data_IF_738396089873
#
_entry.id   IF_738396089873
#
_cell.length_a   1.000
_cell.length_b   1.000
_cell.length_c   1.000
_cell.angle_alpha   90.00
_cell.angle_beta   90.00
_cell.angle_gamma   90.00
#
_symmetry.space_group_name_H-M   'P 1'
#
loop_
_entity.id
_entity.type
_entity.pdbx_description
1 polymer ?
#
# COMPACT_ATOMS: atom_id res chain seq x y z
N UNK A 1 -46.80 -57.14 -57.67
CA UNK A 1 -45.26 -57.64 -58.37
C UNK A 1 -44.21 -57.21 -57.63
N UNK A 2 -43.72 -57.84 -56.43
CA UNK A 2 -42.84 -57.74 -56.12
C UNK A 2 -41.78 -58.60 -55.24
N UNK A 3 -41.28 -59.54 -55.36
CA UNK A 3 -41.11 -60.97 -54.24
C UNK A 3 -39.93 -60.70 -53.83
N UNK A 4 -40.04 -61.25 -52.37
CA UNK A 4 -39.16 -62.07 -51.45
C UNK A 4 -37.56 -62.36 -51.92
N UNK A 5 -36.69 -61.99 -51.19
CA UNK A 5 -35.93 -62.72 -50.89
C UNK A 5 -34.88 -62.71 -49.79
N UNK A 6 -34.65 -63.56 -48.50
CA UNK A 6 -34.23 -64.20 -47.83
C UNK A 6 -32.46 -64.51 -47.79
N UNK A 7 -32.09 -64.60 -46.85
CA UNK A 7 -30.42 -64.05 -46.53
C UNK A 7 -30.24 -65.97 -46.94
N UNK A 8 -28.92 -66.36 -47.06
CA UNK A 8 -28.50 -67.59 -47.02
C UNK A 8 -27.08 -67.22 -45.78
N UNK A 9 -26.69 -67.99 -45.11
CA UNK A 9 -25.65 -68.06 -44.52
C UNK A 9 -24.85 -69.29 -45.32
N UNK A 10 -23.30 -68.97 -45.14
CA UNK A 10 -22.02 -69.80 -45.19
C UNK A 10 -20.97 -69.57 -44.54
N UNK A 11 -20.88 -70.51 -42.86
CA UNK A 11 -19.66 -70.25 -42.42
C UNK A 11 -18.66 -70.75 -43.11
N UNK A 12 -17.64 -70.33 -42.96
CA UNK A 12 -16.01 -71.42 -43.21
C UNK A 12 -15.20 -70.49 -42.32
N UNK A 13 -14.46 -71.37 -41.55
CA UNK A 13 -13.47 -71.34 -41.10
C UNK A 13 -12.43 -70.34 -40.75
N UNK A 14 -12.02 -70.34 -38.86
CA UNK A 14 -11.26 -69.27 -37.94
C UNK A 14 -9.86 -70.62 -38.57
N UNK A 15 -8.75 -69.55 -39.07
CA UNK A 15 -7.67 -69.81 -37.02
C UNK A 15 -6.90 -68.74 -36.99
N UNK A 16 -6.25 -68.26 -35.99
CA UNK A 16 -5.05 -67.94 -35.41
C UNK A 16 -5.00 -66.15 -35.93
N UNK A 17 -5.06 -65.38 -34.73
CA UNK A 17 -3.72 -64.70 -34.13
C UNK A 17 -2.92 -63.86 -35.06
N UNK A 18 -3.61 -62.35 -35.30
CA UNK A 18 -2.95 -61.32 -35.15
C UNK A 18 -3.42 -60.28 -34.76
N UNK A 19 -2.72 -59.57 -33.57
CA UNK A 19 -3.09 -58.84 -32.76
C UNK A 19 -2.56 -57.69 -33.49
N UNK A 20 -3.47 -56.88 -33.72
CA UNK A 20 -2.88 -55.12 -34.32
C UNK A 20 -2.57 -54.60 -33.20
N UNK A 21 -0.81 -54.16 -33.63
CA UNK A 21 -0.57 -53.46 -32.48
C UNK A 21 -0.57 -51.73 -33.10
N UNK A 22 -1.73 -51.15 -32.13
CA UNK A 22 -1.95 -49.87 -32.77
C UNK A 22 -0.90 -48.94 -31.74
N UNK A 23 0.16 -48.60 -32.38
CA UNK A 23 0.97 -47.69 -31.79
C UNK A 23 0.93 -46.37 -31.81
N UNK A 24 0.01 -46.11 -30.50
CA UNK A 24 -0.39 -44.81 -29.93
C UNK A 24 0.99 -44.49 -29.40
N UNK A 25 1.38 -42.79 -29.83
CA UNK A 25 2.68 -42.18 -29.63
C UNK A 25 2.24 -42.22 -28.16
N UNK A 26 2.85 -42.48 -27.09
CA UNK A 26 3.09 -42.09 -25.89
C UNK A 26 3.99 -40.43 -25.92
N UNK A 27 3.67 -39.81 -26.05
CA UNK A 27 4.64 -38.31 -25.96
C UNK A 27 4.76 -37.83 -24.78
N UNK A 28 5.56 -38.28 -24.07
CA UNK A 28 6.19 -37.97 -22.96
C UNK A 28 6.52 -36.51 -23.36
N UNK A 29 5.38 -35.87 -22.48
CA UNK A 29 5.69 -33.98 -21.83
C UNK A 29 6.37 -33.37 -20.55
N UNK A 30 7.02 -34.37 -19.96
CA UNK A 30 7.70 -34.14 -18.58
C UNK A 30 8.95 -32.90 -19.65
N UNK A 31 8.86 -31.80 -19.36
CA UNK A 31 9.85 -30.93 -19.62
C UNK A 31 8.78 -29.32 -20.03
N UNK A 32 7.93 -28.96 -19.57
CA UNK A 32 7.70 -27.17 -19.67
C UNK A 32 6.81 -26.85 -19.08
N UNK A 33 7.55 -26.90 -17.35
CA UNK A 33 7.30 -26.43 -16.18
C UNK A 33 8.48 -25.55 -15.69
N UNK A 34 8.63 -24.31 -15.95
CA UNK A 34 9.49 -23.26 -15.31
C UNK A 34 9.89 -22.42 -16.22
N UNK A 35 9.69 -22.35 -17.65
CA UNK A 35 10.07 -21.24 -18.61
C UNK A 35 9.30 -20.67 -18.98
N UNK A 36 7.88 -20.48 -18.66
CA UNK A 36 6.58 -20.03 -18.77
C UNK A 36 6.65 -18.51 -17.90
N UNK A 37 7.15 -18.61 -16.80
CA UNK A 37 7.18 -17.60 -15.59
C UNK A 37 8.05 -16.80 -15.65
N UNK A 38 8.74 -16.76 -17.25
CA UNK A 38 9.26 -15.52 -17.61
C UNK A 38 8.66 -14.58 -18.45
N UNK A 39 7.44 -15.18 -18.88
CA UNK A 39 6.59 -13.93 -19.69
C UNK A 39 6.39 -12.90 -19.08
N UNK A 40 7.01 -11.81 -18.69
CA UNK A 40 6.70 -10.79 -18.37
C UNK A 40 5.30 -10.18 -18.99
N UNK A 41 4.24 -10.43 -18.69
CA UNK A 41 2.42 -9.63 -18.70
C UNK A 41 2.85 -8.76 -19.39
N UNK A 42 2.56 -9.25 -21.02
CA UNK A 42 2.60 -7.89 -21.66
C UNK A 42 1.39 -6.92 -21.21
N UNK A 43 2.00 -5.47 -20.38
CA UNK A 43 1.03 -4.26 -19.59
C UNK A 43 0.60 -3.98 -21.40
N UNK A 44 -0.79 -3.75 -21.07
CA UNK A 44 -0.85 -2.91 -22.53
C UNK A 44 -1.10 -1.74 -22.16
N UNK A 45 -0.55 -0.70 -23.19
CA UNK A 45 -0.29 1.04 -22.65
C UNK A 45 -1.84 1.54 -22.67
N UNK A 46 -2.42 1.50 -20.92
CA UNK A 46 -3.38 2.60 -20.68
C UNK A 46 -3.14 4.12 -20.74
N UNK A 47 -4.38 4.57 -21.88
CA UNK A 47 -4.14 5.97 -22.32
C UNK A 47 -4.13 6.97 -20.69
N UNK A 48 -4.45 6.39 -20.04
CA UNK A 48 -4.65 7.23 -18.59
C UNK A 48 -3.69 7.52 -17.50
N UNK A 49 -3.56 8.19 -16.74
CA UNK A 49 -2.39 8.19 -15.46
C UNK A 49 -2.99 6.99 -14.85
N UNK A 50 -1.96 6.49 -14.32
CA UNK A 50 -2.51 5.49 -13.35
C UNK A 50 -3.17 6.29 -12.02
N UNK A 51 -2.74 7.21 -11.55
CA UNK A 51 -3.51 7.87 -10.39
C UNK A 51 -4.90 8.69 -10.45
N UNK A 52 -5.54 8.36 -11.58
CA UNK A 52 -6.65 8.96 -11.90
C UNK A 52 -8.04 8.18 -11.55
N UNK A 53 -7.36 6.19 -11.45
CA UNK A 53 -8.33 5.52 -11.20
C UNK A 53 -8.86 5.43 -9.59
N UNK A 54 -7.48 6.02 -8.55
CA UNK A 54 -7.12 5.32 -7.21
C UNK A 54 -7.61 6.47 -6.49
N UNK A 55 -7.53 7.83 -7.52
CA UNK A 55 -7.50 9.01 -5.85
C UNK A 55 -8.50 9.91 -6.37
N UNK A 56 -8.75 11.19 -5.75
CA UNK A 56 -8.92 12.71 -5.81
C UNK A 56 -7.34 13.55 -6.25
N UNK A 57 -7.27 14.35 -7.09
CA UNK A 57 -6.25 14.81 -7.33
C UNK A 57 -6.11 16.37 -6.72
N UNK A 58 -7.51 16.76 -6.38
CA UNK A 58 -6.93 18.15 -5.54
C UNK A 58 -6.48 18.05 -3.88
N UNK A 59 -6.11 16.79 -3.62
CA UNK A 59 -5.66 16.94 -2.25
C UNK A 59 -4.55 15.99 -2.47
N UNK A 60 -3.39 16.94 -1.95
CA UNK A 60 -1.79 15.99 -2.15
C UNK A 60 -1.38 15.79 -0.22
N UNK A 61 -1.13 14.20 0.14
CA UNK A 61 -0.61 14.61 1.05
C UNK A 61 1.21 14.35 0.87
N UNK A 62 1.70 15.17 2.17
CA UNK A 62 3.14 15.13 2.47
C UNK A 62 3.45 14.23 3.58
N UNK A 63 4.16 12.74 3.43
CA UNK A 63 4.72 12.27 4.33
C UNK A 63 6.15 12.25 4.80
N UNK A 64 6.38 13.26 5.57
CA UNK A 64 7.07 13.82 6.65
C UNK A 64 8.04 12.86 7.31
N UNK A 65 9.53 11.70 7.09
CA UNK A 65 9.72 11.50 8.17
C UNK A 65 11.52 11.72 8.31
N UNK A 66 11.54 12.43 9.55
CA UNK A 66 12.54 12.70 9.95
C UNK A 66 13.63 12.07 11.29
N UNK A 67 14.64 11.42 10.75
CA UNK A 67 15.35 11.15 11.40
C UNK A 67 16.20 12.26 12.63
N UNK A 68 15.88 11.61 14.09
CA UNK A 68 15.97 12.49 14.85
C UNK A 68 17.30 12.06 15.69
N UNK A 69 18.16 13.00 16.11
CA UNK A 69 19.12 12.53 17.20
C UNK A 69 18.63 11.99 18.52
N UNK A 70 19.26 11.19 19.11
CA UNK A 70 18.58 10.40 20.54
C UNK A 70 18.68 11.36 21.67
N UNK A 71 20.01 11.86 21.42
CA UNK A 71 19.89 13.13 22.39
C UNK A 71 19.36 14.32 22.20
N UNK A 72 18.38 14.28 21.96
CA UNK A 72 17.34 15.86 21.27
C UNK A 72 16.33 15.88 20.55
N UNK A 73 15.68 14.48 21.27
CA UNK A 73 14.14 13.82 20.74
C UNK A 73 13.10 15.36 21.33
N UNK A 74 13.67 15.85 22.57
CA UNK A 74 12.01 16.30 23.10
C UNK A 74 12.41 18.12 22.63
N UNK A 75 13.83 18.32 22.18
CA UNK A 75 14.33 19.37 22.30
C UNK A 75 13.64 19.71 20.16
N UNK A 76 13.55 18.32 19.32
CA UNK A 76 13.24 18.44 17.97
C UNK A 76 11.19 18.61 18.40
N UNK A 77 11.23 17.61 19.27
CA UNK A 77 9.34 17.87 19.71
C UNK A 77 8.76 19.26 19.53
N UNK A 78 9.80 19.82 20.68
CA UNK A 78 9.10 21.22 20.60
C UNK A 78 9.30 22.10 20.00
N UNK A 79 10.26 22.23 18.99
CA UNK A 79 10.11 23.04 18.46
C UNK A 79 9.19 22.43 16.91
N UNK A 80 9.42 21.38 16.49
CA UNK A 80 8.21 20.88 15.70
C UNK A 80 6.78 21.18 15.69
N UNK A 81 6.44 21.31 16.99
CA UNK A 81 5.30 22.04 17.77
C UNK A 81 4.90 23.15 17.43
N UNK A 82 6.18 24.27 17.67
CA UNK A 82 6.41 25.60 17.20
C UNK A 82 5.97 25.82 15.74
N UNK A 83 6.58 24.38 14.77
CA UNK A 83 6.30 24.75 13.27
C UNK A 83 4.55 24.11 12.79
N UNK A 84 4.49 23.19 13.76
CA UNK A 84 3.14 22.97 13.66
C UNK A 84 2.00 24.16 14.01
N UNK A 85 2.24 24.74 14.96
CA UNK A 85 1.53 26.21 15.30
C UNK A 85 1.40 27.16 14.01
N UNK A 86 2.95 27.20 14.02
CA UNK A 86 2.99 28.54 12.63
C UNK A 86 2.21 28.21 11.72
N UNK A 87 2.32 26.88 10.89
CA UNK A 87 1.56 26.39 9.76
C UNK A 87 -0.12 26.46 10.20
N UNK A 88 -0.46 26.19 11.26
CA UNK A 88 -1.98 26.21 11.37
C UNK A 88 -2.51 27.40 11.79
N UNK A 89 -1.67 28.55 12.44
CA UNK A 89 -1.85 30.01 12.16
C UNK A 89 -2.07 31.09 10.78
N UNK A 90 -1.92 29.96 9.98
CA UNK A 90 -1.82 30.16 7.94
C UNK A 90 -2.31 29.15 7.55
N UNK A 91 -3.40 28.56 8.03
CA UNK A 91 -4.51 27.68 7.63
C UNK A 91 -5.09 28.21 6.53
N UNK A 92 -5.96 29.22 6.36
CA UNK A 92 -6.71 29.94 5.35
C UNK A 92 -6.03 30.06 3.96
N UNK A 93 -4.48 30.69 4.06
CA UNK A 93 -3.58 30.97 3.54
C UNK A 93 -3.27 29.81 2.58
N UNK A 94 -2.53 28.68 3.67
CA UNK A 94 -2.02 27.82 2.88
C UNK A 94 -2.78 26.63 2.14
N UNK A 95 -3.91 26.06 3.25
CA UNK A 95 -4.84 25.48 2.65
C UNK A 95 -4.04 24.10 3.49
N UNK A 96 -3.37 24.02 4.05
CA UNK A 96 -2.33 22.71 4.53
C UNK A 96 -2.85 22.47 6.20
N UNK A 97 -3.11 21.41 6.54
CA UNK A 97 -3.20 20.67 7.45
C UNK A 97 -2.47 19.57 8.32
N UNK A 98 -2.15 19.21 9.68
CA UNK A 98 -1.62 18.76 9.95
C UNK A 98 -2.51 17.00 10.31
N UNK A 99 -2.54 15.99 9.27
CA UNK A 99 -3.50 14.80 9.75
C UNK A 99 -3.02 14.25 10.63
N UNK A 100 -1.97 13.78 11.03
CA UNK A 100 -0.93 12.87 12.14
C UNK A 100 0.43 13.41 11.99
N UNK A 101 0.61 13.19 13.40
CA UNK A 101 2.16 13.19 13.82
C UNK A 101 2.49 12.36 15.36
N UNK A 102 3.41 11.11 14.55
CA UNK A 102 3.90 10.33 15.35
C UNK A 102 5.65 10.09 15.87
N UNK A 103 5.69 9.59 16.78
CA UNK A 103 7.20 8.52 16.83
C UNK A 103 6.99 7.86 17.06
N UNK A 104 8.10 7.06 16.16
CA UNK A 104 8.66 5.41 16.38
C UNK A 104 8.99 4.97 17.56
N UNK A 105 8.09 3.82 18.00
CA UNK A 105 8.27 3.28 19.31
C UNK A 105 8.62 1.97 18.90
N UNK A 106 8.46 1.11 17.64
CA UNK A 106 9.47 -0.03 17.31
C UNK A 106 9.54 0.00 16.13
N UNK A 107 10.73 -0.47 15.70
CA UNK A 107 11.29 -0.35 14.13
C UNK A 107 12.54 0.80 13.96
N UNK A 108 12.39 1.77 13.20
CA UNK A 108 13.09 2.72 13.52
C UNK A 108 13.15 3.91 14.14
N UNK A 109 13.50 3.37 15.35
CA UNK A 109 14.01 4.07 16.77
C UNK A 109 14.34 5.69 16.26
N UNK A 110 14.05 6.36 17.26
CA UNK A 110 14.14 8.36 17.40
C UNK A 110 14.35 8.48 15.66
N UNK A 111 12.50 8.28 14.90
CA UNK A 111 12.01 8.62 14.05
C UNK A 111 11.24 9.07 14.61
N UNK A 112 10.61 10.09 13.57
CA UNK A 112 9.21 10.88 13.49
C UNK A 112 8.65 11.20 12.39
N UNK A 113 7.40 10.82 11.88
CA UNK A 113 6.43 10.92 10.88
C UNK A 113 5.85 11.88 10.99
N UNK A 114 5.55 12.41 10.33
CA UNK A 114 4.29 13.77 10.09
C UNK A 114 3.46 13.64 8.43
N UNK A 115 2.21 13.67 8.69
CA UNK A 115 1.75 13.46 7.44
C UNK A 115 0.66 14.94 8.02
N UNK A 116 0.92 15.69 6.13
CA UNK A 116 0.55 16.57 6.34
C UNK A 116 -0.60 16.81 5.08
N UNK A 117 -1.57 17.25 5.00
CA UNK A 117 -2.96 17.17 3.52
C UNK A 117 -2.64 19.00 3.41
N UNK A 118 -2.88 19.05 2.11
CA UNK A 118 -3.10 19.85 0.93
C UNK A 118 -3.69 20.19 0.08
N UNK A 119 -4.84 20.86 0.50
CA UNK A 119 -5.88 20.97 -0.49
C UNK A 119 -5.34 22.29 -1.41
N UNK A 120 -5.79 21.82 -3.02
CA UNK A 120 -5.51 22.71 -4.18
C UNK A 120 -3.99 22.34 -4.63
N UNK A 121 -3.94 21.34 -4.54
CA UNK A 121 -2.90 20.47 -5.35
C UNK A 121 -1.51 20.79 -5.12
N UNK A 122 -0.61 20.65 -6.20
CA UNK A 122 0.89 20.97 -6.25
C UNK A 122 0.76 23.11 -6.10
N UNK A 123 -0.13 23.92 -6.43
CA UNK A 123 0.35 24.75 -6.23
C UNK A 123 -0.03 25.79 -4.80
N UNK A 124 -0.74 24.90 -3.76
CA UNK A 124 -0.75 24.64 -2.81
C UNK A 124 0.88 24.71 -1.52
N UNK A 125 1.28 23.72 -2.38
CA UNK A 125 2.60 22.94 -1.93
C UNK A 125 3.51 24.07 -2.07
N UNK A 126 4.06 24.62 -3.36
CA UNK A 126 4.83 25.51 -4.39
C UNK A 126 4.56 27.25 -3.33
N UNK A 127 2.95 27.52 -2.98
CA UNK A 127 2.69 28.94 -2.02
C UNK A 127 3.38 28.94 -0.85
N UNK A 128 3.13 27.28 0.07
CA UNK A 128 3.49 27.16 1.06
C UNK A 128 5.05 26.78 1.26
N UNK A 129 5.34 26.23 0.57
CA UNK A 129 7.65 26.63 0.37
C UNK A 129 8.05 27.70 0.21
N UNK A 130 7.44 28.95 -0.75
CA UNK A 130 7.63 30.30 -0.78
C UNK A 130 7.96 30.82 0.82
N UNK A 131 6.48 30.80 1.59
CA UNK A 131 6.27 31.25 2.65
C UNK A 131 7.13 30.59 3.80
N UNK A 132 7.36 29.43 3.48
CA UNK A 132 8.31 28.80 4.59
C UNK A 132 9.76 29.18 4.39
N UNK A 133 10.08 29.42 3.07
CA UNK A 133 11.49 30.19 2.76
C UNK A 133 12.11 31.52 3.36
N UNK A 134 10.84 32.54 3.00
CA UNK A 134 10.68 33.66 2.96
C UNK A 134 10.38 34.84 4.40
N UNK A 135 9.81 33.67 5.05
CA UNK A 135 8.97 33.99 6.48
C UNK A 135 10.67 33.94 7.77
N UNK A 136 10.83 34.82 7.82
CA UNK A 136 12.47 34.85 9.39
C UNK A 136 11.64 33.59 10.45
N UNK A 137 10.41 33.72 11.23
CA UNK A 137 10.55 32.91 11.92
C UNK A 137 9.95 31.56 11.68
N UNK A 138 9.87 31.00 10.86
CA UNK A 138 9.54 29.81 10.15
C UNK A 138 11.17 29.52 9.79
N UNK A 139 11.99 30.36 9.03
CA UNK A 139 13.35 30.15 9.03
C UNK A 139 14.53 29.55 10.21
N UNK A 140 14.10 30.70 11.33
CA UNK A 140 14.22 30.19 12.32
C UNK A 140 13.95 29.26 12.94
N UNK A 141 13.16 29.09 13.04
CA UNK A 141 12.18 27.27 13.24
C UNK A 141 13.05 26.23 12.54
N UNK A 142 13.29 26.05 11.53
CA UNK A 142 13.56 25.35 9.93
C UNK A 142 15.46 24.79 11.01
N UNK A 143 16.31 26.53 10.79
CA UNK A 143 17.10 26.07 11.46
C UNK A 143 17.89 25.95 12.66
N UNK A 144 17.29 25.75 13.61
CA UNK A 144 16.81 25.29 14.97
C UNK A 144 17.16 24.08 14.62
N UNK A 145 15.85 23.24 14.24
CA UNK A 145 14.99 22.05 13.67
C UNK A 145 16.94 21.16 13.29
N UNK A 146 17.31 21.71 12.31
CA UNK A 146 18.73 21.41 11.68
C UNK A 146 19.58 20.90 12.40
N UNK A 147 19.22 21.34 14.13
CA UNK A 147 20.76 20.63 14.83
C UNK A 147 20.26 19.36 15.62
N UNK A 148 18.90 19.10 15.16
CA UNK A 148 18.35 17.92 16.18
C UNK A 148 17.85 16.58 15.04
N UNK A 149 18.23 17.61 13.89
CA UNK A 149 18.27 16.04 12.62
C UNK A 149 19.16 15.74 12.55
N UNK A 150 19.15 14.44 11.82
CA UNK A 150 19.85 13.26 11.25
C UNK A 150 19.79 13.43 9.42
N UNK A 151 18.96 12.95 9.10
CA UNK A 151 18.35 13.39 7.81
C UNK A 151 16.71 12.96 7.82
N UNK A 152 16.63 14.18 7.03
CA UNK A 152 14.84 13.96 6.33
C UNK A 152 14.49 13.04 4.91
N UNK A 153 13.16 12.74 4.46
CA UNK A 153 13.08 12.14 4.28
C UNK A 153 10.99 12.84 3.72
N UNK A 154 10.70 13.23 2.38
CA UNK A 154 9.85 13.97 1.81
C UNK A 154 8.98 13.13 1.25
N UNK A 155 7.82 12.39 1.14
CA UNK A 155 7.03 11.57 -0.02
C UNK A 155 5.79 12.96 0.06
N UNK A 156 5.52 13.36 -1.25
CA UNK A 156 4.13 13.60 -1.88
C UNK A 156 3.22 12.23 -2.23
N UNK A 157 1.90 12.51 -1.70
CA UNK A 157 1.32 10.96 -1.93
C UNK A 157 -0.33 11.62 -2.24
N UNK A 158 -1.06 10.55 -2.46
CA UNK A 158 -2.70 10.48 -2.80
C UNK A 158 -2.39 9.45 -2.27
N UNK A 159 -3.79 9.70 -1.57
CA UNK A 159 -4.81 8.42 -1.03
C UNK A 159 -5.77 7.73 -1.88
N UNK A 160 -6.03 6.46 -1.35
CA UNK A 160 -6.85 5.48 -2.27
C UNK A 160 -8.01 5.31 -1.41
N UNK A 161 -8.80 6.21 -2.59
CA UNK A 161 -10.45 6.44 -2.81
C UNK A 161 -10.75 5.53 -1.90
N UNK A 162 -10.70 4.00 -1.91
CA UNK A 162 -11.27 2.63 -0.84
C UNK A 162 -11.04 2.59 0.29
N UNK A 163 -10.12 3.84 0.86
CA UNK A 163 -9.89 3.66 1.88
C UNK A 163 -9.90 5.03 3.24
N UNK A 164 -10.43 4.78 4.32
CA UNK A 164 -10.66 5.92 4.90
C UNK A 164 -9.71 6.92 4.94
N UNK A 165 -10.27 8.15 5.38
CA UNK A 165 -9.13 9.47 4.88
C UNK A 165 -8.68 10.12 6.45
N UNK A 166 -8.21 8.90 7.24
CA UNK A 166 -7.23 9.25 8.53
C UNK A 166 -8.44 10.04 9.70
N UNK A 167 -9.69 9.75 9.47
CA UNK A 167 -10.41 10.61 10.49
C UNK A 167 -10.25 10.22 11.89
N UNK A 168 -10.36 11.39 13.01
CA UNK A 168 -9.87 11.52 14.23
C UNK A 168 -10.39 9.94 14.77
N UNK A 169 -9.65 9.14 16.02
CA UNK A 169 -10.13 8.04 16.61
C UNK A 169 -10.30 8.44 18.36
N UNK A 170 -10.92 7.38 18.67
CA UNK A 170 -11.06 7.61 20.66
C UNK A 170 -9.44 7.78 20.71
N UNK A 171 -8.98 8.90 21.96
CA UNK A 171 -7.82 8.49 22.45
C UNK A 171 -6.81 7.52 23.17
N UNK A 172 -6.11 7.63 23.30
CA UNK A 172 -5.03 6.67 23.95
C UNK A 172 -5.43 5.38 22.41
N UNK A 173 -4.59 5.25 21.15
CA UNK A 173 -4.94 4.48 20.14
C UNK A 173 -3.20 4.67 20.01
N UNK A 174 -2.52 3.38 19.68
CA UNK A 174 -1.49 3.14 18.66
C UNK A 174 -1.79 2.72 17.08
N UNK A 175 -0.44 3.63 16.22
CA UNK A 175 -0.36 2.99 14.95
C UNK A 175 0.01 2.31 14.13
N UNK A 176 -0.28 1.82 13.17
CA UNK A 176 1.20 0.82 12.72
C UNK A 176 1.33 1.34 11.15
N UNK A 177 1.97 1.72 10.68
CA UNK A 177 2.38 2.38 9.48
C UNK A 177 3.36 1.17 8.81
N UNK A 178 3.07 0.64 7.87
CA UNK A 178 3.47 -0.24 6.74
C UNK A 178 3.26 -0.26 5.60
N UNK A 179 4.69 0.47 4.96
CA UNK A 179 5.45 0.54 3.64
C UNK A 179 5.74 -0.72 3.05
N UNK A 180 5.41 -0.51 1.73
CA UNK A 180 5.55 -1.68 0.97
C UNK A 180 6.73 -0.51 -0.77
N UNK A 181 7.53 -1.55 -0.52
CA UNK A 181 7.75 -1.18 -2.10
C UNK A 181 7.49 -2.23 -3.47
N UNK A 182 6.55 -1.96 -4.29
CA UNK A 182 5.93 -2.39 -4.75
C UNK A 182 7.21 -2.85 -6.33
N UNK A 183 6.70 -3.95 -6.93
CA UNK A 183 7.54 -4.10 -8.28
C UNK A 183 6.84 -2.94 -9.31
N UNK A 184 7.75 -2.29 -10.15
CA UNK A 184 7.22 -1.16 -10.64
C UNK A 184 6.27 -2.05 -12.13
N UNK A 185 5.65 -0.86 -12.47
CA UNK A 185 3.88 -1.59 -12.85
C UNK A 185 3.02 -2.37 -12.28
N UNK A 186 3.22 -2.33 -11.42
CA UNK A 186 2.07 -3.27 -10.65
C UNK A 186 1.59 -2.78 -9.51
N UNK A 187 1.62 -1.35 -9.12
CA UNK A 187 0.49 -1.23 -8.49
C UNK A 187 -1.09 -0.96 -8.63
N UNK A 188 -1.43 -0.79 -9.70
CA UNK A 188 -2.77 -0.94 -9.93
C UNK A 188 -3.39 -2.37 -9.49
N UNK A 189 -2.66 -3.24 -10.02
CA UNK A 189 -2.82 -5.01 -9.76
C UNK A 189 -3.57 -5.13 -7.95
N UNK A 190 -2.38 -4.86 -7.49
CA UNK A 190 -2.07 -4.34 -6.27
C UNK A 190 -2.96 -3.98 -5.32
N UNK A 191 -3.46 -2.31 -5.96
CA UNK A 191 -4.33 -2.20 -5.08
C UNK A 191 -5.90 -2.85 -5.59
N UNK A 192 -6.06 -2.82 -6.43
CA UNK A 192 -7.52 -3.61 -7.22
C UNK A 192 -7.78 -4.68 -6.23
N UNK A 193 -6.39 -5.50 -5.71
CA UNK A 193 -6.54 -6.57 -4.96
C UNK A 193 -6.84 -6.14 -3.62
N UNK A 194 -6.28 -5.31 -2.83
CA UNK A 194 -6.27 -4.33 -1.53
C UNK A 194 -7.74 -4.21 -1.30
N UNK A 195 -8.66 -3.33 -2.16
CA UNK A 195 -9.79 -2.76 -2.83
C UNK A 195 -10.40 -3.88 -2.21
N UNK A 196 -10.53 -5.49 -2.81
CA UNK A 196 -11.04 -6.64 -2.10
C UNK A 196 -10.88 -6.82 -0.67
N UNK A 197 -9.07 -7.19 -0.43
CA UNK A 197 -8.84 -7.80 0.43
C UNK A 197 -9.23 -6.89 1.98
N UNK A 198 -9.25 -5.60 2.05
CA UNK A 198 -9.77 -4.53 2.80
C UNK A 198 -11.07 -4.53 3.21
N UNK A 199 -11.84 -5.31 2.19
CA UNK A 199 -13.60 -5.46 3.22
C UNK A 199 -13.76 -6.65 4.36
N UNK A 200 -12.23 -7.78 4.07
CA UNK A 200 -12.18 -8.39 4.98
C UNK A 200 -11.26 -8.05 6.58
N UNK A 201 -11.34 -6.84 6.22
CA UNK A 201 -10.60 -5.83 7.66
C UNK A 201 -11.57 -4.93 8.18
N UNK A 202 -12.37 -4.62 7.71
CA UNK A 202 -13.70 -3.73 8.00
C UNK A 202 -14.23 -4.12 9.81
N UNK A 203 -14.55 -5.34 10.14
CA UNK A 203 -15.04 -5.41 11.48
C UNK A 203 -14.09 -5.07 11.98
N UNK A 204 -12.70 -4.77 12.88
CA UNK A 204 -12.29 -4.42 13.47
C UNK A 204 -11.86 -2.69 13.28
N UNK A 205 -12.54 -2.12 12.24
CA UNK A 205 -12.63 -0.85 11.80
C UNK A 205 -10.89 -0.21 12.48
N UNK A 206 -9.85 -0.89 11.98
CA UNK A 206 -8.13 -0.68 11.92
C UNK A 206 -8.10 -0.12 10.91
N UNK A 207 -8.41 0.30 10.01
CA UNK A 207 -8.33 1.23 8.87
C UNK A 207 -8.18 2.22 9.29
N UNK A 208 -7.26 3.33 9.11
CA UNK A 208 -7.22 4.41 9.19
C UNK A 208 -6.50 5.37 7.86
N UNK A 209 -5.44 4.90 6.91
CA UNK A 209 -5.60 5.85 6.15
C UNK A 209 -4.32 4.84 5.45
N UNK A 210 -5.00 5.11 3.83
CA UNK A 210 -3.83 4.42 2.67
C UNK A 210 -3.49 5.16 1.48
N UNK A 211 -1.84 5.38 1.41
CA UNK A 211 -1.93 6.37 0.20
C UNK A 211 -0.64 5.20 -0.54
N UNK A 212 -0.54 5.98 -1.61
CA UNK A 212 0.31 5.78 -2.91
C UNK A 212 1.25 7.02 -2.81
N UNK A 213 2.76 6.86 -3.64
CA UNK A 213 3.64 7.68 -3.85
C UNK A 213 3.10 8.61 -5.76
N UNK A 214 3.30 9.97 -5.00
CA UNK A 214 3.43 10.44 -6.40
C UNK A 214 4.49 11.15 -6.85
N UNK A 215 5.43 11.34 -6.09
CA UNK A 215 6.90 12.19 -5.40
C UNK A 215 7.65 11.85 -4.99
N UNK A 216 8.75 11.66 -4.64
CA UNK A 216 9.86 10.83 -3.82
C UNK A 216 10.57 9.57 -4.42
N UNK A 217 10.35 8.17 -3.47
CA UNK A 217 10.33 7.22 -3.50
C UNK A 217 9.35 6.76 -4.32
N UNK A 218 9.50 6.01 -5.07
CA UNK A 218 7.83 5.96 -6.29
C UNK A 218 7.71 4.25 -6.25
N UNK A 219 6.81 3.75 -6.86
CA UNK A 219 6.02 2.72 -6.35
C UNK A 219 6.27 2.24 -5.07
N UNK A 220 5.79 3.37 -4.50
CA UNK A 220 5.97 2.85 -2.83
C UNK A 220 4.22 2.91 -2.39
N UNK A 221 4.06 2.27 -1.49
CA UNK A 221 2.08 2.21 -0.93
C UNK A 221 2.19 2.45 0.85
N UNK A 222 1.79 3.35 1.63
CA UNK A 222 1.75 3.00 2.65
C UNK A 222 0.25 3.30 3.45
N UNK A 223 0.29 1.95 4.36
CA UNK A 223 -1.15 1.60 4.98
C UNK A 223 -1.07 1.93 6.37
N UNK A 224 -1.82 2.85 7.12
CA UNK A 224 -2.02 3.45 8.55
C UNK A 224 -3.24 2.52 8.78
N UNK A 225 -2.97 2.16 10.44
CA UNK A 225 -3.63 1.19 10.79
C UNK A 225 -3.84 1.83 12.09
N UNK A 226 -4.86 1.52 12.48
CA UNK A 226 -5.46 2.26 14.34
C UNK A 226 -5.33 1.41 15.25
N UNK A 227 -4.95 0.71 16.31
CA UNK A 227 -5.41 -0.02 17.39
C UNK A 227 -5.20 0.12 18.86
N UNK A 228 -5.92 0.20 19.78
CA UNK A 228 -5.97 0.34 21.06
C UNK A 228 -4.38 -0.05 21.83
N UNK A 229 -3.95 -0.58 21.53
CA UNK A 229 -2.51 -1.30 21.93
C UNK A 229 -2.48 -2.48 21.29
N UNK A 230 -0.65 -2.92 21.83
CA UNK A 230 -0.10 -4.43 20.89
C UNK A 230 -1.15 -5.29 20.78
N UNK A 231 -1.92 -5.53 22.02
CA UNK A 231 -2.01 -6.71 22.12
C UNK A 231 -3.87 -7.16 21.55
N UNK A 232 -4.45 -5.97 21.18
CA UNK A 232 -5.62 -5.66 20.34
C UNK A 232 -5.03 -5.30 18.98
N UNK A 233 -3.95 -5.06 18.66
CA UNK A 233 -3.09 -5.23 17.42
C UNK A 233 -3.13 -6.96 16.79
N UNK A 234 -2.85 -7.42 18.05
CA UNK A 234 -2.08 -9.22 18.04
C UNK A 234 -3.41 -9.78 17.38
N UNK A 235 -4.20 -9.51 17.93
CA UNK A 235 -5.92 -10.61 18.56
C UNK A 235 -6.46 -9.96 16.85
N UNK A 236 -6.75 -8.41 16.70
CA UNK A 236 -6.79 -8.44 15.41
C UNK A 236 -6.62 -8.81 13.97
N UNK A 237 -5.39 -9.12 14.03
CA UNK A 237 -4.56 -9.78 13.01
C UNK A 237 -4.73 -11.05 13.11
N UNK A 238 -4.59 -11.83 14.26
CA UNK A 238 -5.07 -13.43 14.07
C UNK A 238 -6.69 -13.36 13.96
N UNK A 239 -7.67 -12.84 14.04
CA UNK A 239 -8.99 -12.76 13.50
C UNK A 239 -9.37 -12.94 12.57
N UNK A 240 -8.32 -11.79 11.42
CA UNK A 240 -8.33 -11.36 10.34
C UNK A 240 -8.39 -12.94 9.31
N UNK A 241 -6.99 -13.47 9.63
CA UNK A 241 -6.89 -14.43 9.32
C UNK A 241 -8.05 -16.05 9.29
N UNK A 242 -9.16 -15.82 10.10
CA UNK A 242 -10.11 -16.89 10.04
C UNK A 242 -11.17 -16.26 8.75
N UNK A 243 -10.63 -14.62 8.41
CA UNK A 243 -11.66 -14.68 7.33
C UNK A 243 -11.58 -15.58 6.29
N UNK A 244 -12.52 -15.71 5.32
CA UNK A 244 -12.36 -16.58 4.29
C UNK A 244 -11.86 -15.55 2.81
N UNK A 245 -11.05 -15.89 2.07
CA UNK A 245 -10.52 -15.08 1.00
C UNK A 245 -9.84 -13.80 1.41
N UNK A 246 -8.70 -13.82 2.87
CA UNK A 246 -7.64 -12.83 2.91
C UNK A 246 -6.31 -13.29 2.61
N UNK A 247 -6.83 -15.02 2.55
CA UNK A 247 -5.44 -15.99 2.40
C UNK A 247 -5.15 -15.85 1.00
N UNK A 248 -5.99 -15.95 0.19
CA UNK A 248 -6.15 -15.41 -1.34
C UNK A 248 -5.70 -13.90 -1.89
N UNK A 249 -6.37 -12.89 -1.12
CA UNK A 249 -5.83 -11.53 -1.05
C UNK A 249 -4.22 -11.93 -0.81
N UNK A 250 -3.56 -12.18 0.34
CA UNK A 250 -2.56 -12.15 1.00
C UNK A 250 -1.29 -13.17 -0.34
N UNK A 251 -1.64 -14.33 -0.78
CA UNK A 251 -1.23 -15.40 -1.65
C UNK A 251 -0.74 -14.23 -3.11
N UNK A 252 -1.94 -13.06 -3.47
CA UNK A 252 -1.73 -12.96 -5.07
C UNK A 252 -0.71 -11.56 -4.54
N UNK A 253 -0.74 -10.71 -3.67
CA UNK A 253 0.18 -9.48 -3.39
C UNK A 253 1.45 -9.34 -3.00
N UNK A 254 1.01 -10.67 -2.20
CA UNK A 254 3.43 -10.97 -1.49
C UNK A 254 4.14 -10.88 -2.73
N UNK A 255 3.77 -11.57 -3.89
CA UNK A 255 4.45 -11.75 -4.74
C UNK A 255 4.88 -9.99 -5.37
N UNK A 256 4.01 -9.14 -5.50
CA UNK A 256 4.13 -7.90 -6.18
C UNK A 256 4.78 -7.16 -5.15
N UNK A 257 5.31 -7.00 -4.16
CA UNK A 257 5.88 -6.53 -2.61
C UNK A 257 7.15 -7.19 -3.38
N UNK A 258 8.62 -6.06 -3.73
CA UNK A 258 10.00 -6.10 -3.11
C UNK A 258 10.57 -6.03 -1.69
N UNK A 259 10.26 -5.37 -1.03
CA UNK A 259 10.45 -5.08 0.30
C UNK A 259 9.05 -4.14 1.18
N UNK A 260 9.01 -4.62 2.37
CA UNK A 260 7.57 -4.43 3.21
C UNK A 260 8.35 -3.50 4.71
N UNK A 261 8.40 -3.24 5.07
CA UNK A 261 8.83 -2.12 6.37
C UNK A 261 7.65 -1.98 7.01
N UNK A 262 7.61 -1.93 8.26
CA UNK A 262 6.47 -1.79 9.48
C UNK A 262 6.97 -0.99 11.01
N UNK A 263 6.06 -0.38 10.84
CA UNK A 263 6.84 0.92 12.29
C UNK A 263 5.44 0.50 13.23
N UNK A 264 5.65 0.77 14.96
CA UNK A 264 4.26 0.99 15.28
C UNK A 264 4.75 2.52 15.77
N UNK A 265 3.87 3.53 16.21
CA UNK A 265 4.39 4.90 15.93
C UNK A 265 2.76 5.18 17.40
N UNK A 266 3.96 5.96 17.98
CA UNK A 266 3.06 6.92 19.02
C UNK A 266 2.69 8.25 18.64
N UNK A 267 1.40 8.77 19.00
CA UNK A 267 0.96 10.43 18.84
C UNK A 267 1.99 10.91 19.43
N UNK A 268 2.14 12.41 19.01
CA UNK A 268 2.96 13.18 19.63
C UNK A 268 1.81 14.05 20.45
N UNK A 269 2.31 14.71 21.19
CA UNK A 269 1.54 15.92 22.35
C UNK A 269 0.47 17.15 21.29
N UNK A 270 1.25 16.96 20.13
CA UNK A 270 -0.05 18.14 19.31
C UNK A 270 -0.63 17.45 18.12
N UNK A 271 -0.53 16.38 18.20
CA UNK A 271 -0.69 15.45 17.07
C UNK A 271 -2.73 15.36 17.23
N UNK A 272 -3.59 15.81 16.13
CA UNK A 272 -4.91 15.34 15.81
C UNK A 272 -5.34 13.73 16.11
N UNK A 273 -4.62 13.37 16.55
CA UNK A 273 -4.46 11.51 16.79
C UNK A 273 -3.89 10.91 17.94
N UNK A 274 -4.34 11.60 18.70
CA UNK A 274 -4.12 11.63 20.55
C UNK A 274 -4.92 10.52 20.72
#
# INVERSE_FOLDING_TARGET
MKSLNRAISLCTYLPKNSRVISTSSVHNNTEDGWLKKLLVRRIEPTKESHSRMLSDKEIIYALHTHNIRPDSVDKYLKNYKNSVDFVHSRKPELGCELVGSWTVSVGDMDQALHLWRYVGGFEKIDKAKILFRENPDYAALEKERGNFVRSRHLQYLLAFSFWPNGEPREPNNIYEIRSYSLKPGTMIEWGNNWARGLTYRRAQNEAFAGYFSQIGRLYNVHHIWCYKNLQARRETRESTWRNPGWDECVAYTVPLIREMHCRILEPTEFSPTQ
#
